data_IF_385483914087
#
_entry.id   IF_385483914087
#
_cell.length_a   1.000
_cell.length_b   1.000
_cell.length_c   1.000
_cell.angle_alpha   90.00
_cell.angle_beta   90.00
_cell.angle_gamma   90.00
#
_symmetry.space_group_name_H-M   'P 1'
#
loop_
_entity.id
_entity.type
_entity.pdbx_description
1 polymer ?
#
# COMPACT_ATOMS: atom_id res chain seq x y z
N UNK A 1 -5.36 16.42 -71.54
CA UNK A 1 -4.02 16.26 -70.84
C UNK A 1 -3.94 17.59 -70.58
N UNK A 2 -3.51 17.67 -69.04
CA UNK A 2 -3.07 16.70 -67.89
C UNK A 2 -3.62 16.96 -66.62
N UNK A 3 -2.93 16.58 -65.90
CA UNK A 3 -3.25 15.61 -64.53
C UNK A 3 -2.26 16.49 -63.67
N UNK A 4 -2.94 17.01 -62.37
CA UNK A 4 -2.68 16.37 -60.69
C UNK A 4 -2.74 16.93 -59.69
N UNK A 5 -3.74 16.81 -58.73
CA UNK A 5 -2.95 16.70 -57.19
C UNK A 5 -3.09 17.88 -56.57
N UNK A 6 -3.61 18.12 -55.61
CA UNK A 6 -4.15 17.76 -54.70
C UNK A 6 -3.52 18.62 -53.47
N UNK A 7 -4.07 19.04 -52.79
CA UNK A 7 -3.14 19.30 -51.34
C UNK A 7 -4.38 19.68 -50.14
N UNK A 8 -4.01 18.33 -49.08
CA UNK A 8 -4.25 18.40 -48.16
C UNK A 8 -4.16 19.48 -47.10
N UNK A 9 -5.24 19.56 -46.00
CA UNK A 9 -5.75 20.51 -44.94
C UNK A 9 -4.84 20.13 -44.15
N UNK A 10 -4.08 21.20 -43.23
CA UNK A 10 -2.96 20.80 -41.97
C UNK A 10 -3.96 21.99 -41.41
N UNK A 11 -5.02 21.33 -40.28
CA UNK A 11 -5.99 21.64 -39.08
C UNK A 11 -4.06 21.68 -38.15
N UNK A 12 -3.66 22.86 -37.39
CA UNK A 12 -2.72 22.60 -36.56
C UNK A 12 -3.63 22.09 -35.14
N UNK A 13 -3.75 21.04 -34.90
CA UNK A 13 -4.65 20.78 -33.59
C UNK A 13 -2.56 21.27 -32.64
N UNK A 14 -3.61 22.69 -31.91
CA UNK A 14 -2.79 22.53 -30.88
C UNK A 14 -3.20 22.03 -29.35
N UNK A 15 -2.33 20.89 -29.48
CA UNK A 15 -2.12 20.09 -28.55
C UNK A 15 -2.13 21.00 -27.15
N UNK A 16 -2.66 21.77 -26.46
CA UNK A 16 -2.52 22.24 -24.92
C UNK A 16 -2.11 21.21 -23.95
N UNK A 17 -0.54 21.07 -23.82
CA UNK A 17 0.24 19.95 -22.84
C UNK A 17 -0.32 21.01 -21.49
N UNK A 18 -1.86 20.17 -20.78
CA UNK A 18 -2.22 20.88 -19.49
C UNK A 18 -0.80 20.00 -18.80
N UNK A 19 0.38 20.95 -18.28
CA UNK A 19 1.58 20.45 -17.82
C UNK A 19 0.68 20.39 -15.75
N UNK A 20 1.31 18.76 -15.90
CA UNK A 20 0.14 17.85 -14.28
C UNK A 20 1.59 18.33 -13.71
N UNK A 21 1.90 19.44 -12.51
CA UNK A 21 2.36 20.20 -12.23
C UNK A 21 2.50 18.60 -10.63
N UNK A 22 1.81 18.20 -10.37
CA UNK A 22 1.35 16.78 -9.69
C UNK A 22 1.72 15.85 -9.92
N UNK A 23 1.18 15.42 -10.98
CA UNK A 23 1.35 13.68 -12.13
C UNK A 23 2.70 13.14 -11.95
N UNK A 24 3.82 14.15 -12.08
CA UNK A 24 4.83 13.87 -12.69
C UNK A 24 5.61 13.30 -11.30
N UNK A 25 5.43 13.37 -10.26
CA UNK A 25 5.64 13.21 -9.03
C UNK A 25 5.38 11.34 -7.96
N UNK A 26 4.30 11.75 -8.20
CA UNK A 26 3.74 10.39 -7.46
C UNK A 26 3.92 8.95 -8.89
N UNK A 27 3.74 9.50 -10.18
CA UNK A 27 4.74 8.63 -10.96
C UNK A 27 5.58 7.82 -10.78
N UNK A 28 6.58 9.11 -10.85
CA UNK A 28 8.18 8.74 -10.69
C UNK A 28 8.29 8.09 -9.14
N UNK A 29 7.54 8.08 -8.10
CA UNK A 29 7.45 7.85 -6.52
C UNK A 29 7.16 6.36 -6.96
N UNK A 30 6.33 6.25 -7.39
CA UNK A 30 5.19 4.80 -7.43
C UNK A 30 5.99 4.04 -8.47
N UNK A 31 6.78 4.51 -9.48
CA UNK A 31 7.75 3.46 -10.68
C UNK A 31 8.96 2.79 -9.55
N UNK A 32 9.53 3.91 -8.44
CA UNK A 32 10.55 3.29 -7.91
C UNK A 32 10.00 2.60 -6.52
N UNK A 33 9.03 2.81 -6.18
CA UNK A 33 8.63 2.07 -4.87
C UNK A 33 8.18 0.10 -5.69
N UNK A 34 7.02 0.11 -6.88
CA UNK A 34 7.23 -0.91 -7.64
C UNK A 34 8.74 -1.43 -7.97
N UNK A 35 9.85 -0.43 -8.11
CA UNK A 35 11.24 -1.40 -8.31
C UNK A 35 11.87 -1.96 -7.31
N UNK A 36 11.58 -1.40 -6.23
CA UNK A 36 12.21 -1.52 -5.42
C UNK A 36 11.17 -3.16 -4.06
N UNK A 37 9.94 -2.86 -4.51
CA UNK A 37 9.14 -4.19 -3.92
C UNK A 37 9.68 -5.43 -4.88
N UNK A 38 9.86 -5.46 -6.44
CA UNK A 38 10.35 -6.42 -7.07
C UNK A 38 11.36 -7.14 -6.30
N UNK A 39 12.18 -6.21 -6.86
CA UNK A 39 13.94 -6.56 -6.20
C UNK A 39 13.94 -6.97 -4.74
N UNK A 40 13.17 -6.27 -3.67
CA UNK A 40 13.23 -6.88 -2.46
C UNK A 40 12.50 -8.18 -2.28
N UNK A 41 11.28 -8.32 -2.86
CA UNK A 41 10.36 -9.55 -2.37
C UNK A 41 9.84 -10.32 -3.68
N UNK A 42 10.73 -10.47 -4.80
CA UNK A 42 10.17 -11.02 -6.30
C UNK A 42 8.89 -11.11 -6.76
N UNK A 43 7.87 -10.07 -6.19
CA UNK A 43 6.22 -9.65 -6.66
C UNK A 43 6.48 -9.33 -7.99
N UNK A 44 5.68 -9.81 -8.76
CA UNK A 44 5.90 -9.74 -10.57
C UNK A 44 5.22 -8.53 -10.73
N UNK A 45 5.61 -7.87 -11.48
CA UNK A 45 5.46 -6.33 -12.00
C UNK A 45 4.43 -5.60 -11.87
N UNK A 46 3.32 -6.78 -12.55
CA UNK A 46 1.89 -6.27 -12.56
C UNK A 46 1.46 -6.17 -11.32
N UNK A 47 1.80 -6.82 -10.41
CA UNK A 47 1.18 -6.89 -9.18
C UNK A 47 1.90 -5.68 -8.01
N UNK A 48 3.16 -5.42 -8.32
CA UNK A 48 3.69 -4.12 -7.93
C UNK A 48 3.52 -3.09 -8.51
N UNK A 49 3.12 -2.91 -9.76
CA UNK A 49 2.77 -1.55 -10.46
C UNK A 49 1.65 -1.45 -10.18
N UNK A 50 0.57 -2.06 -9.95
CA UNK A 50 -0.91 -1.83 -9.44
C UNK A 50 -1.23 -1.24 -8.05
N UNK A 51 0.00 -1.65 -6.96
CA UNK A 51 -0.51 -1.58 -5.61
C UNK A 51 0.83 -0.23 -5.11
N UNK A 52 1.52 -0.09 -5.76
CA UNK A 52 2.56 1.09 -5.59
C UNK A 52 1.82 2.33 -5.15
N UNK A 53 1.34 2.84 -6.42
CA UNK A 53 0.65 3.92 -6.20
C UNK A 53 -0.63 4.04 -5.40
N UNK A 54 -0.88 2.88 -5.12
CA UNK A 54 -2.34 2.95 -3.47
C UNK A 54 -1.52 3.01 -2.46
N UNK A 55 -0.18 2.35 -2.42
CA UNK A 55 -0.03 2.30 -1.11
C UNK A 55 0.80 3.58 -0.58
N UNK A 56 1.67 4.74 -1.64
CA UNK A 56 1.96 5.93 -1.56
C UNK A 56 0.56 6.51 -0.89
N UNK A 57 -0.35 6.52 -2.01
CA UNK A 57 -1.70 7.60 -1.78
C UNK A 57 -2.29 7.38 -0.51
N UNK A 58 -2.65 5.75 0.14
CA UNK A 58 -2.56 5.88 1.29
C UNK A 58 -2.35 6.18 2.84
N UNK A 59 -0.79 5.73 2.37
CA UNK A 59 0.45 5.61 3.31
C UNK A 59 0.20 7.33 3.84
N UNK A 60 0.53 8.02 2.58
CA UNK A 60 0.57 9.68 3.07
C UNK A 60 -0.54 10.04 3.19
N UNK A 61 -2.10 9.89 3.18
CA UNK A 61 -3.20 10.55 3.46
C UNK A 61 -3.51 10.01 4.92
N UNK A 62 -2.60 9.30 5.28
CA UNK A 62 -2.62 8.57 7.33
C UNK A 62 -1.11 9.44 7.84
N UNK A 63 -0.55 9.91 6.94
CA UNK A 63 0.64 10.16 7.46
C UNK A 63 1.66 9.09 8.03
N UNK A 64 1.77 8.12 7.45
CA UNK A 64 2.57 6.92 7.36
C UNK A 64 3.66 6.66 6.47
N UNK A 65 4.44 6.52 6.67
CA UNK A 65 6.22 5.85 5.89
C UNK A 65 4.99 5.27 4.82
N UNK A 66 5.35 5.26 3.25
CA UNK A 66 5.16 4.13 2.68
C UNK A 66 5.45 2.87 2.51
N UNK A 67 6.61 3.08 2.90
CA UNK A 67 7.74 1.65 3.03
C UNK A 67 7.37 0.45 4.27
N UNK A 68 6.68 1.08 5.28
CA UNK A 68 5.59 0.70 6.17
C UNK A 68 4.82 -0.19 5.67
N UNK A 69 3.57 0.69 4.95
CA UNK A 69 2.76 -0.16 4.21
C UNK A 69 3.02 -1.48 3.42
N UNK A 70 4.00 -0.89 2.89
CA UNK A 70 4.58 -1.75 1.63
C UNK A 70 5.00 -3.13 2.34
N UNK A 71 5.87 -2.99 3.67
CA UNK A 71 6.45 -4.01 4.12
C UNK A 71 5.20 -5.03 5.61
N UNK A 72 3.91 -4.40 5.52
CA UNK A 72 3.03 -4.70 6.23
C UNK A 72 2.23 -5.68 5.14
N UNK A 73 2.11 -5.41 3.47
CA UNK A 73 1.46 -6.12 2.60
C UNK A 73 2.23 -7.65 2.56
N UNK A 74 3.70 -7.07 2.49
CA UNK A 74 5.08 -8.22 2.64
C UNK A 74 4.39 -9.44 3.37
N UNK A 75 4.43 -9.03 4.99
CA UNK A 75 4.37 -9.59 6.08
C UNK A 75 2.65 -10.40 6.34
N UNK A 76 1.96 -9.39 5.73
CA UNK A 76 0.59 -9.89 6.11
C UNK A 76 0.19 -10.83 4.84
N UNK A 77 -0.18 -10.94 3.30
CA UNK A 77 0.05 -11.39 2.74
C UNK A 77 0.52 -11.91 1.18
N UNK A 78 2.03 -11.87 1.90
CA UNK A 78 2.79 -11.68 0.31
C UNK A 78 2.33 -11.21 -1.06
N UNK A 79 1.51 -10.05 -1.01
CA UNK A 79 1.33 -9.57 -1.87
C UNK A 79 0.00 -10.18 -3.01
N UNK A 80 -0.58 -11.11 -2.07
CA UNK A 80 -1.74 -11.73 -2.19
C UNK A 80 -2.65 -10.82 -1.66
N UNK A 81 -4.00 -10.34 -2.97
CA UNK A 81 -4.87 -9.83 -2.67
C UNK A 81 -6.26 -10.65 -3.15
N UNK A 82 -5.96 -11.89 -2.82
CA UNK A 82 -7.42 -12.75 -2.93
C UNK A 82 -7.19 -13.79 -1.90
N UNK A 83 -7.00 -13.49 -0.82
CA UNK A 83 -6.79 -14.57 0.38
C UNK A 83 -7.44 -13.73 1.85
N UNK A 84 -7.72 -14.96 2.19
CA UNK A 84 -8.64 -15.36 3.23
C UNK A 84 -8.13 -15.73 4.61
N UNK A 85 -7.60 -16.04 5.93
CA UNK A 85 -6.78 -16.16 6.78
C UNK A 85 -7.99 -17.41 7.64
N UNK A 86 -7.38 -18.33 8.58
CA UNK A 86 -8.66 -18.66 9.41
C UNK A 86 -9.28 -18.12 10.33
N UNK A 87 -8.74 -17.03 10.57
CA UNK A 87 -9.18 -15.82 11.54
C UNK A 87 -10.48 -14.63 10.63
N UNK A 88 -10.23 -15.01 9.47
CA UNK A 88 -11.11 -13.97 8.86
C UNK A 88 -10.48 -12.74 8.34
N UNK A 89 -9.38 -12.58 8.04
CA UNK A 89 -8.67 -11.59 8.02
C UNK A 89 -8.60 -11.67 6.51
N UNK A 90 -8.10 -10.22 5.60
CA UNK A 90 -8.91 -10.28 4.36
C UNK A 90 -8.06 -9.60 3.32
N UNK A 91 -7.25 -9.46 2.49
CA UNK A 91 -6.63 -9.14 1.42
C UNK A 91 -5.61 -8.68 1.57
N UNK A 92 -5.01 -7.88 1.03
CA UNK A 92 -3.39 -7.35 0.86
C UNK A 92 -2.58 -7.03 2.47
N UNK A 93 -3.70 -6.46 3.22
CA UNK A 93 -3.36 -6.08 4.81
C UNK A 93 -3.57 -6.37 5.67
N UNK A 94 -4.38 -7.77 5.30
CA UNK A 94 -5.17 -8.83 6.10
C UNK A 94 -6.23 -8.22 7.10
N UNK A 95 -6.98 -7.39 6.50
CA UNK A 95 -8.15 -6.81 7.62
C UNK A 95 -9.04 -7.60 8.29
N UNK A 96 -9.14 -7.38 9.83
CA UNK A 96 -10.12 -8.45 9.93
C UNK A 96 -11.47 -7.27 9.59
N UNK A 97 -12.95 -7.99 8.97
CA UNK A 97 -13.65 -7.18 8.93
C UNK A 97 -14.79 -6.91 9.83
N UNK A 98 -15.01 -7.66 10.75
CA UNK A 98 -16.07 -7.52 11.86
C UNK A 98 -15.39 -6.18 12.69
N UNK A 99 -14.33 -5.98 13.06
CA UNK A 99 -13.09 -4.58 13.59
C UNK A 99 -13.58 -3.39 13.27
N UNK A 100 -13.87 -2.94 11.91
CA UNK A 100 -13.74 -2.37 11.42
C UNK A 100 -14.89 -1.89 10.23
N UNK A 101 -15.94 -2.81 10.62
CA UNK A 101 -17.04 -2.52 9.70
C UNK A 101 -17.66 -0.66 9.09
N UNK A 102 -17.71 -0.22 10.15
CA UNK A 102 -17.97 0.93 10.22
C UNK A 102 -16.91 2.18 9.48
N UNK A 103 -16.10 1.66 9.49
CA UNK A 103 -14.60 2.55 8.53
C UNK A 103 -14.53 1.81 7.23
N UNK A 104 -14.19 0.50 7.51
CA UNK A 104 -13.67 0.03 5.97
C UNK A 104 -15.30 -0.59 5.24
N UNK A 105 -14.82 -0.27 3.67
CA UNK A 105 -15.97 -0.66 2.70
C UNK A 105 -16.43 -2.32 2.39
N UNK A 106 -17.20 -2.30 1.99
CA UNK A 106 -17.72 -3.95 2.16
C UNK A 106 -16.69 -4.83 0.96
N UNK A 107 -16.19 -4.83 -0.27
CA UNK A 107 -15.13 -5.55 -0.35
C UNK A 107 -13.77 -5.52 0.25
N UNK A 108 -12.89 -6.09 0.89
CA UNK A 108 -11.79 -5.69 0.75
C UNK A 108 -10.49 -6.59 0.34
N UNK A 109 -11.75 -7.43 -1.05
CA UNK A 109 -10.72 -8.52 -1.57
C UNK A 109 -9.77 -7.14 -2.75
N UNK A 110 -10.80 -5.91 -2.86
CA UNK A 110 -10.28 -4.79 -3.66
C UNK A 110 -9.43 -4.31 -3.03
N UNK A 111 -8.10 -3.97 -3.81
CA UNK A 111 -6.42 -3.83 -3.56
C UNK A 111 -6.76 -2.52 -2.53
N UNK A 112 -7.41 -1.22 -3.75
CA UNK A 112 -7.35 0.17 -3.24
C UNK A 112 -8.24 0.03 -1.48
N UNK A 113 -9.21 -0.72 -1.69
CA UNK A 113 -10.38 -0.31 -0.25
C UNK A 113 -9.57 -0.99 0.90
N UNK A 114 -8.99 -2.56 0.26
CA UNK A 114 -7.88 -3.17 1.45
C UNK A 114 -6.99 -1.90 1.95
N UNK A 115 -5.74 -1.74 1.26
CA UNK A 115 -5.16 -0.79 1.61
C UNK A 115 -5.33 0.39 2.37
N UNK A 116 -6.23 1.20 1.99
CA UNK A 116 -7.01 2.28 2.34
C UNK A 116 -7.26 1.92 3.90
N UNK A 117 -8.01 0.78 3.86
CA UNK A 117 -8.24 0.32 5.30
C UNK A 117 -7.10 0.12 6.36
N UNK A 118 -6.30 -0.85 5.94
CA UNK A 118 -5.26 -0.76 6.47
C UNK A 118 -4.50 0.30 7.21
N UNK A 119 -4.29 0.80 6.22
CA UNK A 119 -3.19 2.62 6.38
C UNK A 119 -4.10 3.15 7.49
N UNK A 120 -5.50 3.34 7.31
CA UNK A 120 -6.51 4.05 8.43
C UNK A 120 -6.07 3.55 9.73
N UNK A 121 -6.40 1.66 9.65
CA UNK A 121 -5.96 1.14 11.38
C UNK A 121 -4.51 1.50 11.55
N UNK A 122 -3.89 1.51 11.02
CA UNK A 122 -2.17 1.53 11.24
C UNK A 122 -2.07 2.78 11.97
N UNK A 123 -2.95 3.78 11.24
CA UNK A 123 -2.81 5.54 11.85
C UNK A 123 -3.22 5.54 12.96
N UNK A 124 -4.40 5.01 12.85
CA UNK A 124 -5.57 5.46 14.57
C UNK A 124 -4.23 4.24 15.42
N UNK A 125 -3.96 2.94 14.84
CA UNK A 125 -3.01 2.56 16.33
C UNK A 125 -1.93 3.71 16.63
N UNK A 126 -0.83 3.77 15.52
CA UNK A 126 -0.49 4.78 15.90
C UNK A 126 -0.37 6.18 16.39
N UNK A 127 -1.64 6.94 16.22
CA UNK A 127 -2.04 8.22 17.53
C UNK A 127 -2.30 7.75 18.78
N UNK A 128 -2.72 6.30 18.65
CA UNK A 128 -2.96 5.65 20.27
C UNK A 128 -1.66 5.52 21.07
N UNK A 129 -0.64 5.05 20.19
CA UNK A 129 0.09 3.93 20.63
C UNK A 129 1.46 5.05 20.95
N UNK A 130 1.69 6.15 19.93
CA UNK A 130 2.88 6.95 20.11
C UNK A 130 3.90 7.10 19.72
N UNK A 131 4.32 5.49 19.24
CA UNK A 131 5.04 4.90 18.61
C UNK A 131 5.06 3.58 17.64
N UNK A 132 5.47 3.69 16.34
CA UNK A 132 5.31 3.01 15.50
C UNK A 132 5.77 1.57 15.87
N UNK A 133 6.36 0.79 16.14
CA UNK A 133 6.56 -0.68 16.70
C UNK A 133 5.66 -0.94 17.63
N UNK A 134 4.79 0.16 18.70
CA UNK A 134 3.53 -0.73 19.57
C UNK A 134 2.87 -0.64 18.63
N UNK A 135 2.26 0.61 17.54
CA UNK A 135 1.57 0.48 16.75
C UNK A 135 1.29 -0.83 15.78
N UNK A 136 2.61 -1.31 15.24
CA UNK A 136 2.20 -2.52 14.91
C UNK A 136 2.11 -3.75 15.68
N UNK A 137 2.52 -3.44 16.65
CA UNK A 137 1.72 -4.73 18.26
C UNK A 137 0.50 -4.88 18.15
N UNK A 138 -0.35 -3.64 17.48
CA UNK A 138 -1.49 -3.26 18.39
C UNK A 138 -2.52 -4.10 16.67
N UNK A 139 -1.69 -3.76 15.89
CA UNK A 139 -2.27 -4.22 14.20
C UNK A 139 -2.11 -5.49 14.34
N UNK A 140 -1.23 -6.44 14.83
CA UNK A 140 -1.40 -7.89 14.75
C UNK A 140 -2.41 -9.21 16.18
N UNK A 141 -2.24 -8.10 17.21
CA UNK A 141 -2.69 -8.66 18.16
C UNK A 141 -3.66 -8.15 18.98
N UNK A 142 -4.14 -7.08 18.58
CA UNK A 142 -5.42 -5.73 18.92
C UNK A 142 -4.51 -5.55 20.25
N UNK A 143 -4.67 -4.01 20.52
CA UNK A 143 -4.40 -2.56 21.80
C UNK A 143 -4.63 -3.63 23.24
N UNK A 144 -5.81 -4.38 23.22
CA UNK A 144 -6.25 -4.81 24.74
C UNK A 144 -5.20 -6.29 24.96
N UNK A 145 -5.05 -6.96 23.79
CA UNK A 145 -4.39 -8.01 23.99
C UNK A 145 -2.76 -7.70 24.12
N UNK A 146 -2.44 -6.66 23.65
CA UNK A 146 -0.84 -6.21 23.67
C UNK A 146 -0.71 -5.71 25.15
N UNK A 147 -1.24 -5.11 25.76
CA UNK A 147 -1.66 -4.37 26.83
C UNK A 147 -1.85 -5.66 28.29
N UNK A 148 -2.71 -6.12 28.22
CA UNK A 148 -3.21 -7.32 28.79
C UNK A 148 -2.49 -8.61 28.93
N UNK A 149 -2.58 -9.32 27.78
CA UNK A 149 -1.48 -10.39 28.23
C UNK A 149 0.05 -10.19 27.21
N UNK A 150 0.89 -11.02 28.27
CA UNK A 150 2.43 -10.88 28.03
C UNK A 150 2.79 -11.45 27.09
N UNK A 151 2.16 -12.73 26.56
CA UNK A 151 2.32 -13.76 25.35
C UNK A 151 2.03 -12.76 23.76
N UNK A 152 0.74 -12.05 24.08
CA UNK A 152 0.29 -11.26 23.49
C UNK A 152 1.35 -10.45 22.65
N UNK A 153 1.99 -9.25 23.78
CA UNK A 153 2.68 -8.67 23.85
C UNK A 153 4.12 -9.17 23.58
N UNK A 154 4.71 -10.43 23.71
CA UNK A 154 5.69 -10.72 22.58
C UNK A 154 5.73 -11.15 21.44
N UNK A 155 3.88 -11.74 21.10
CA UNK A 155 4.05 -11.45 19.20
C UNK A 155 4.06 -10.95 18.92
N UNK A 156 3.30 -9.62 19.22
CA UNK A 156 3.28 -7.95 18.73
C UNK A 156 5.14 -7.73 18.67
N UNK A 157 5.24 -7.49 19.33
CA UNK A 157 6.97 -6.94 19.22
C UNK A 157 7.42 -7.93 18.32
N UNK A 158 7.87 -9.02 18.63
CA UNK A 158 7.43 -10.22 16.91
C UNK A 158 7.57 -9.66 15.42
N UNK A 159 5.86 -9.22 15.93
CA UNK A 159 6.18 -8.95 14.07
C UNK A 159 6.24 -7.14 14.06
N UNK A 160 6.56 -6.50 15.15
CA UNK A 160 6.74 -5.65 14.32
C UNK A 160 8.26 -5.67 14.00
N UNK A 161 9.47 -6.40 15.05
CA UNK A 161 10.69 -6.36 14.32
C UNK A 161 10.55 -7.16 12.82
N UNK A 162 9.50 -8.41 12.75
CA UNK A 162 9.54 -8.78 11.06
C UNK A 162 8.92 -7.65 10.48
N UNK A 163 8.10 -6.52 10.54
CA UNK A 163 7.60 -5.90 9.33
C UNK A 163 8.88 -4.64 9.51
N UNK A 164 9.29 -4.47 10.74
CA UNK A 164 10.73 -3.47 10.56
C UNK A 164 11.97 -4.15 9.28
N UNK A 165 11.88 -5.52 9.72
CA UNK A 165 13.13 -6.35 8.78
C UNK A 165 12.89 -6.39 7.14
N UNK A 166 11.35 -6.23 7.13
CA UNK A 166 11.09 -6.21 5.88
C UNK A 166 11.08 -4.54 5.11
N UNK A 167 10.89 -3.16 5.48
CA UNK A 167 10.86 -2.64 5.46
C UNK A 167 12.89 -2.07 5.39
N UNK A 168 13.10 -2.50 5.73
CA UNK A 168 14.98 -2.55 5.61
C UNK A 168 15.17 -3.00 4.72
N UNK A 169 14.90 -3.91 4.52
CA UNK A 169 14.91 -4.67 3.15
C UNK A 169 14.63 -4.33 1.84
N UNK A 170 13.48 -3.71 1.82
CA UNK A 170 12.47 -2.97 0.56
C UNK A 170 13.42 -1.34 0.55
N UNK A 171 13.72 -0.54 1.51
CA UNK A 171 15.02 0.31 1.83
C UNK A 171 16.20 -0.15 1.26
N UNK A 172 16.91 -0.81 1.14
CA UNK A 172 18.23 -1.33 0.10
C UNK A 172 17.60 -1.52 -0.72
N UNK A 173 16.38 -2.21 -1.23
CA UNK A 173 16.29 -2.29 -2.67
C UNK A 173 16.71 -1.27 -4.01
N UNK A 174 16.29 -0.66 -3.73
CA UNK A 174 16.66 0.98 -4.02
C UNK A 174 17.84 1.21 -4.99
#
# INVERSE_FOLDING_TARGET
MTFKMGLLGLSTVLLSACTSFGGNSLEKRSAKLSQGIQNAYAVPASTADRVSPLIIQHAEKNSLDPLIVAAIIRQESTYRSQVTSPAGAVGLMQVIPRYWQSTCGNNLYDEAANIQCGAYILSHYHQSAGDIKKALGYYNVGPTNYEKNRNMRKQGKKYAQQVMNHKDILKNSF
#
